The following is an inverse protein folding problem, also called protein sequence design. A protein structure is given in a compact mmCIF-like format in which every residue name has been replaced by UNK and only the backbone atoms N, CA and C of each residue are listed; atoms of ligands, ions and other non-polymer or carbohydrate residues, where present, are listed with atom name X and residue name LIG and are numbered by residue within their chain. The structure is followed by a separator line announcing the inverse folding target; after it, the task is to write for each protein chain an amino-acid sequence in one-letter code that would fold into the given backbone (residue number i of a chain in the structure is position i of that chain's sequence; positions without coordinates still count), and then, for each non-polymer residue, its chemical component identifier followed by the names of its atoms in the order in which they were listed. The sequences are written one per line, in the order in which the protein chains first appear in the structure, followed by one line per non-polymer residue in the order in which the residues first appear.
data_IF_050901078187
#
_entry.id   IF_050901078187
#
_cell.length_a   1.000
_cell.length_b   1.000
_cell.length_c   1.000
_cell.angle_alpha   90.00
_cell.angle_beta   90.00
_cell.angle_gamma   90.00
#
_symmetry.space_group_name_H-M   'P 1'
#
loop_
_entity.id
_entity.type
_entity.pdbx_description
1 polymer ?
#
# COMPACT_ATOMS: atom_id res chain seq x y z
N UNK A 1 -2.10 -1.61 20.07
CA UNK A 1 -1.93 -1.54 18.53
C UNK A 1 -3.34 -1.93 17.97
N UNK A 2 -3.40 -1.96 16.44
CA UNK A 2 -4.49 -2.03 15.26
C UNK A 2 -3.52 -3.29 14.68
N UNK A 3 -3.98 -4.62 14.38
CA UNK A 3 -3.76 -5.45 13.14
C UNK A 3 -4.30 -5.38 12.20
N UNK A 4 -3.32 -5.60 10.99
CA UNK A 4 -3.96 -5.85 9.65
C UNK A 4 -3.08 -6.90 8.53
N UNK A 5 -3.85 -7.53 7.85
CA UNK A 5 -3.31 -8.20 6.97
C UNK A 5 -3.40 -7.28 5.44
N UNK A 6 -1.68 -8.06 5.34
CA UNK A 6 -0.74 -7.43 3.95
C UNK A 6 -0.93 -8.62 3.19
N UNK A 7 -1.79 -8.38 2.05
CA UNK A 7 -2.22 -9.56 0.93
C UNK A 7 -1.19 -9.17 0.03
N UNK A 8 -0.41 -9.88 -0.50
CA UNK A 8 0.13 -10.42 -1.80
C UNK A 8 -0.11 -10.89 -2.64
N UNK A 9 -0.87 -12.31 -2.17
CA UNK A 9 -1.04 -13.43 -2.73
C UNK A 9 -0.20 -13.71 -4.50
N UNK A 10 0.03 -14.94 -4.53
CA UNK A 10 0.87 -16.10 -4.97
C UNK A 10 0.13 -17.20 -5.58
N UNK A 11 0.89 -17.50 -7.12
CA UNK A 11 -0.08 -18.94 -7.18
C UNK A 11 1.61 -19.41 -7.70
N UNK A 12 1.77 -20.44 -6.96
CA UNK A 12 2.86 -21.12 -7.21
C UNK A 12 3.33 -21.77 -8.86
N UNK A 13 2.36 -21.80 -9.59
CA UNK A 13 2.49 -21.70 -10.72
C UNK A 13 1.31 -21.06 -11.89
N UNK A 14 1.17 -21.12 -12.98
CA UNK A 14 0.17 -20.78 -14.02
C UNK A 14 -0.89 -22.18 -13.94
N UNK A 15 -0.79 -23.19 -13.58
CA UNK A 15 -1.55 -24.54 -13.37
C UNK A 15 -2.16 -24.45 -11.83
N UNK A 16 -2.31 -23.62 -11.28
CA UNK A 16 -3.02 -23.11 -10.23
C UNK A 16 -4.24 -22.39 -10.87
N UNK A 17 -5.47 -23.34 -9.69
CA UNK A 17 -6.81 -22.66 -10.39
C UNK A 17 -7.17 -21.31 -9.63
N UNK A 18 -7.08 -19.90 -10.63
CA UNK A 18 -6.99 -19.07 -9.94
C UNK A 18 -8.25 -18.72 -9.24
N UNK A 19 -9.76 -19.18 -9.34
CA UNK A 19 -10.45 -19.36 -8.32
C UNK A 19 -10.43 -19.54 -7.12
N UNK A 20 -9.92 -20.70 -7.05
CA UNK A 20 -9.38 -20.97 -5.67
C UNK A 20 -8.95 -20.15 -4.83
N UNK A 21 -7.74 -19.42 -5.41
CA UNK A 21 -6.75 -18.42 -4.99
C UNK A 21 -7.97 -17.09 -4.29
N UNK A 22 -8.54 -16.97 -5.41
CA UNK A 22 -9.83 -15.84 -4.93
C UNK A 22 -10.59 -16.41 -3.81
N UNK A 23 -10.48 -17.55 -3.28
CA UNK A 23 -12.25 -17.85 -2.72
C UNK A 23 -11.01 -18.25 -1.45
N UNK A 24 -9.63 -18.01 -1.41
CA UNK A 24 -9.17 -18.04 -0.15
C UNK A 24 -9.10 -17.04 -0.13
N UNK A 25 -8.61 -15.81 -0.81
CA UNK A 25 -8.56 -14.78 -0.30
C UNK A 25 -10.19 -13.81 0.62
N UNK A 26 -10.97 -14.80 -0.07
CA UNK A 26 -11.89 -13.84 0.19
C UNK A 26 -12.18 -14.93 2.07
N UNK A 27 -12.04 -16.25 2.06
CA UNK A 27 -12.55 -16.72 3.40
C UNK A 27 -11.25 -15.56 4.63
N UNK A 28 -10.02 -15.65 4.02
CA UNK A 28 -9.06 -14.77 4.97
C UNK A 28 -10.00 -13.18 5.43
N UNK A 29 -10.70 -12.93 4.47
CA UNK A 29 -10.74 -11.35 4.54
C UNK A 29 -12.09 -11.51 4.90
N UNK A 30 -12.94 -12.28 4.96
CA UNK A 30 -13.82 -12.83 5.94
C UNK A 30 -14.07 -12.75 7.63
N UNK A 31 -12.68 -14.01 7.25
CA UNK A 31 -12.68 -14.18 9.30
C UNK A 31 -11.57 -13.33 9.73
N UNK A 32 -10.68 -12.45 8.86
CA UNK A 32 -10.50 -10.82 9.63
C UNK A 32 -11.63 -9.93 9.80
N UNK A 33 -12.89 -9.74 9.36
CA UNK A 33 -13.49 -9.15 9.67
C UNK A 33 -14.44 -9.41 11.16
N UNK A 34 -14.91 -10.89 10.44
CA UNK A 34 -15.08 -11.79 11.82
C UNK A 34 -14.27 -11.47 13.19
N UNK A 35 -12.95 -11.53 13.33
CA UNK A 35 -12.10 -11.53 14.46
C UNK A 35 -11.89 -10.39 15.04
N UNK A 36 -11.63 -9.02 14.39
CA UNK A 36 -11.68 -7.43 14.81
C UNK A 36 -10.58 -7.08 14.12
N UNK A 37 -9.79 -7.71 13.52
CA UNK A 37 -8.52 -7.22 12.61
C UNK A 37 -9.35 -5.80 11.60
N UNK A 38 -8.31 -4.85 11.97
CA UNK A 38 -8.72 -3.53 11.48
C UNK A 38 -8.70 -3.01 9.81
N UNK A 39 -7.41 -3.64 9.78
CA UNK A 39 -7.56 -3.80 7.85
C UNK A 39 -7.59 -4.49 6.79
N UNK A 40 -7.48 -5.14 6.18
CA UNK A 40 -6.71 -5.76 4.94
C UNK A 40 -6.09 -4.54 3.93
N UNK A 41 -5.23 -5.20 3.44
CA UNK A 41 -4.12 -4.47 2.29
C UNK A 41 -3.70 -5.66 1.35
N UNK A 42 -4.20 -4.40 -0.12
CA UNK A 42 -3.96 -5.59 -1.62
C UNK A 42 -2.93 -5.20 -1.86
N UNK A 43 -2.01 -5.42 -2.87
CA UNK A 43 -0.92 -4.96 -3.62
C UNK A 43 -1.85 -4.65 -5.01
N UNK A 44 -1.14 -4.12 -6.06
CA UNK A 44 -0.84 -3.96 -7.62
C UNK A 44 0.56 -4.39 -7.92
N UNK A 45 0.48 -5.73 -8.78
CA UNK A 45 1.39 -5.95 -9.57
C UNK A 45 0.95 -6.68 -10.83
N UNK A 46 1.89 -6.34 -12.05
CA UNK A 46 1.55 -7.08 -13.22
C UNK A 46 2.24 -7.78 -14.08
N UNK A 47 1.65 -8.58 -14.40
CA UNK A 47 2.30 -9.66 -15.37
C UNK A 47 3.52 -10.43 -14.54
N UNK A 48 2.89 -10.98 -13.79
CA UNK A 48 3.53 -11.89 -12.74
C UNK A 48 3.26 -13.45 -13.22
N UNK A 49 3.74 -13.55 -13.91
CA UNK A 49 2.98 -14.98 -15.13
C UNK A 49 4.15 -16.06 -14.07
N UNK A 50 5.21 -15.67 -13.35
CA UNK A 50 6.12 -16.45 -12.48
C UNK A 50 5.09 -17.11 -11.10
N UNK A 51 4.21 -16.42 -10.85
CA UNK A 51 3.04 -16.91 -9.70
C UNK A 51 3.85 -15.89 -8.86
N UNK A 52 4.26 -15.08 -8.73
CA UNK A 52 4.58 -14.09 -7.41
C UNK A 52 3.64 -12.53 -7.88
N UNK A 53 3.54 -12.17 -6.88
CA UNK A 53 2.45 -10.33 -6.71
C UNK A 53 1.56 -11.08 -7.60
N UNK A 54 0.31 -11.62 -7.75
CA UNK A 54 -0.68 -12.07 -8.89
C UNK A 54 -2.05 -11.08 -9.04
N UNK A 55 -2.01 -9.95 -7.96
CA UNK A 55 -3.22 -8.98 -7.95
C UNK A 55 -2.86 -7.82 -8.78
N UNK A 56 -3.56 -7.69 -9.94
CA UNK A 56 -3.34 -6.40 -10.91
C UNK A 56 -4.48 -5.27 -10.94
N UNK A 57 -5.25 -5.45 -9.90
CA UNK A 57 -6.11 -4.59 -9.47
C UNK A 57 -6.49 -4.43 -8.25
N UNK A 58 -6.23 -3.86 -6.89
CA UNK A 58 -6.33 -3.59 -5.83
C UNK A 58 -7.54 -3.34 -5.20
N UNK A 59 -8.19 -2.63 -6.24
CA UNK A 59 -9.44 -2.06 -6.26
C UNK A 59 -10.49 -2.57 -6.69
N UNK A 60 -10.28 -3.60 -7.75
CA UNK A 60 -11.36 -4.58 -8.24
C UNK A 60 -11.63 -5.80 -7.18
N UNK A 61 -10.82 -6.05 -6.46
CA UNK A 61 -10.75 -7.03 -4.99
C UNK A 61 -11.12 -6.66 -4.32
N UNK A 62 -10.46 -4.70 -3.81
CA UNK A 62 -11.47 -4.55 -3.09
C UNK A 62 -12.78 -4.29 -3.09
N UNK A 63 -13.71 -3.82 -4.16
CA UNK A 63 -14.93 -4.28 -4.18
C UNK A 63 -15.82 -5.70 -4.10
N UNK A 64 -14.88 -7.08 -4.15
CA UNK A 64 -15.19 -8.05 -3.89
C UNK A 64 -15.78 -8.38 -2.23
N UNK A 65 -14.40 -8.03 -1.90
CA UNK A 65 -14.56 -7.70 -0.54
C UNK A 65 -15.34 -6.94 0.49
N UNK A 66 -15.49 -5.55 -0.02
CA UNK A 66 -16.33 -4.39 0.51
C UNK A 66 -17.67 -5.46 0.57
N UNK A 67 -18.55 -6.18 -0.61
CA UNK A 67 -19.91 -6.73 -0.51
C UNK A 67 -19.37 -7.92 0.43
N UNK A 68 -18.98 -8.61 1.00
CA UNK A 68 -18.24 -9.29 1.78
C UNK A 68 -18.66 -9.42 3.07
N UNK A 69 -17.93 -8.31 3.39
CA UNK A 69 -17.11 -7.51 4.52
C UNK A 69 -18.02 -6.56 5.29
N UNK A 70 -17.95 -5.90 7.05
CA UNK A 70 -19.00 -5.14 7.05
C UNK A 70 -18.10 -3.86 7.74
N UNK A 71 -16.79 -4.69 8.72
CA UNK A 71 -16.31 -3.62 9.61
C UNK A 71 -14.64 -3.08 9.13
N UNK A 72 -13.90 -4.53 8.22
CA UNK A 72 -12.58 -4.32 8.15
C UNK A 72 -12.44 -2.91 7.11
N UNK A 73 -11.15 -2.45 7.38
CA UNK A 73 -11.14 -1.39 6.16
C UNK A 73 -10.06 -2.09 4.83
N UNK A 74 -10.63 -1.57 3.79
CA UNK A 74 -9.95 -1.82 2.70
C UNK A 74 -8.41 -1.11 2.28
N UNK A 75 -7.40 -1.47 2.34
CA UNK A 75 -6.50 -0.69 2.10
C UNK A 75 -5.82 -1.14 0.62
N UNK A 76 -4.96 -0.38 0.05
CA UNK A 76 -4.27 -0.60 -1.01
C UNK A 76 -3.02 -0.35 -0.53
N UNK A 77 -1.62 -1.57 -0.90
CA UNK A 77 -0.56 -0.92 -0.37
C UNK A 77 0.65 -1.73 -1.47
N UNK A 78 0.64 -0.88 -2.66
CA UNK A 78 -0.53 0.26 -2.98
C UNK A 78 -0.84 0.49 -4.45
N UNK A 79 -2.05 1.05 -4.67
CA UNK A 79 -2.44 1.47 -6.11
C UNK A 79 -0.58 2.12 -6.77
N UNK A 80 -0.48 1.33 -7.65
CA UNK A 80 0.76 1.92 -8.51
C UNK A 80 0.35 3.32 -9.45
N UNK A 81 0.54 4.11 -8.96
CA UNK A 81 -0.86 5.31 -9.37
C UNK A 81 -0.06 6.42 -10.81
N UNK A 82 1.61 5.49 -10.90
CA UNK A 82 2.12 5.96 -12.12
C UNK A 82 1.66 4.94 -13.49
N UNK A 83 0.63 4.15 -13.30
CA UNK A 83 0.21 3.88 -14.51
C UNK A 83 -1.34 3.62 -14.95
N UNK A 84 -2.08 4.38 -13.64
CA UNK A 84 -3.08 4.97 -13.51
C UNK A 84 -3.69 6.28 -14.38
N UNK A 85 -4.30 6.21 -15.50
CA UNK A 85 -5.27 7.78 -15.78
C UNK A 85 -5.51 8.22 -14.33
N UNK A 86 -5.42 9.78 -13.91
CA UNK A 86 -5.43 9.77 -12.02
C UNK A 86 -6.81 10.05 -12.31
N UNK A 87 -8.13 10.57 -13.43
CA UNK A 87 -8.90 10.60 -12.75
C UNK A 87 -9.95 9.50 -12.76
N UNK A 88 -9.12 8.31 -13.94
CA UNK A 88 -9.96 7.16 -13.92
C UNK A 88 -10.23 6.19 -12.07
N UNK A 89 -8.87 6.55 -12.21
CA UNK A 89 -8.43 5.89 -10.51
C UNK A 89 -8.90 7.04 -8.91
N UNK A 90 -9.23 8.29 -9.57
CA UNK A 90 -10.22 8.84 -8.63
C UNK A 90 -11.32 8.48 -8.26
N UNK A 91 -12.52 8.22 -9.77
CA UNK A 91 -13.52 7.58 -9.94
C UNK A 91 -13.50 6.13 -9.22
N UNK A 92 -12.92 5.46 -9.17
CA UNK A 92 -12.63 3.77 -8.62
C UNK A 92 -12.38 3.98 -7.52
N UNK A 93 -11.74 4.63 -7.28
CA UNK A 93 -11.32 4.65 -5.29
C UNK A 93 -13.03 5.14 -4.57
N UNK A 94 -13.54 5.96 -5.51
CA UNK A 94 -14.79 6.78 -5.16
C UNK A 94 -16.00 5.90 -4.68
N UNK A 95 -15.98 5.07 -6.22
CA UNK A 95 -16.70 4.34 -6.09
C UNK A 95 -16.62 3.51 -4.82
N UNK A 96 -15.39 2.64 -4.91
CA UNK A 96 -14.97 1.72 -3.77
C UNK A 96 -15.63 1.89 -1.82
N UNK A 97 -15.14 3.51 -1.87
CA UNK A 97 -15.75 4.29 -0.57
C UNK A 97 -17.05 4.51 -0.69
N UNK A 98 -17.28 4.62 -1.63
CA UNK A 98 -19.01 4.26 -1.51
C UNK A 98 -20.02 3.14 -1.21
N UNK A 99 -18.92 2.38 -1.85
CA UNK A 99 -19.63 0.60 -2.00
C UNK A 99 -19.38 0.01 -0.54
N UNK A 100 -17.89 0.41 0.17
CA UNK A 100 -17.73 -0.24 1.23
C UNK A 100 -18.41 0.95 2.46
N UNK A 101 -18.70 1.99 2.46
CA UNK A 101 -19.52 3.31 3.23
C UNK A 101 -18.34 3.42 4.39
N UNK A 102 -17.03 3.95 3.43
CA UNK A 102 -16.25 5.08 4.01
C UNK A 102 -15.51 3.93 4.66
N UNK A 103 -15.03 2.73 4.35
CA UNK A 103 -13.96 1.97 4.93
C UNK A 103 -12.42 1.35 3.79
N UNK A 104 -12.56 2.72 2.65
CA UNK A 104 -11.49 2.37 1.83
C UNK A 104 -10.22 3.63 2.98
N UNK A 105 -8.39 2.67 2.71
CA UNK A 105 -6.99 3.16 3.02
C UNK A 105 -6.60 3.39 2.06
N UNK A 106 -6.50 4.67 0.91
CA UNK A 106 -5.85 5.23 -0.22
C UNK A 106 -4.34 4.94 0.21
N UNK A 107 -3.81 3.61 -0.65
CA UNK A 107 -2.17 3.23 -0.25
C UNK A 107 -1.87 3.62 -2.11
N UNK A 108 -0.77 4.69 -2.41
CA UNK A 108 0.00 4.82 -3.19
C UNK A 108 1.67 4.39 -3.29
N UNK A 109 1.55 4.04 -4.61
CA UNK A 109 3.08 3.41 -4.94
C UNK A 109 3.49 4.37 -6.26
N UNK A 110 5.03 4.43 -6.57
CA UNK A 110 5.22 5.00 -7.58
C UNK A 110 5.76 3.63 -8.95
N UNK A 111 5.35 2.33 -8.78
CA UNK A 111 6.31 1.10 -9.43
C UNK A 111 7.35 0.59 -8.60
N UNK A 112 7.57 -0.54 -8.89
CA UNK A 112 9.17 -0.97 -8.69
C UNK A 112 9.65 -1.78 -9.95
N UNK A 113 9.07 -2.32 -10.94
CA UNK A 113 9.03 -3.41 -11.91
C UNK A 113 9.39 -2.50 -13.41
N UNK A 114 10.41 -2.76 -13.87
CA UNK A 114 10.82 -2.46 -15.21
C UNK A 114 9.83 -2.89 -16.61
N UNK A 115 9.40 -4.31 -16.36
CA UNK A 115 8.20 -4.86 -16.56
C UNK A 115 6.90 -4.22 -16.83
N UNK A 116 6.57 -3.85 -15.97
CA UNK A 116 5.47 -3.46 -15.79
C UNK A 116 5.20 -1.92 -16.17
N UNK A 117 6.28 -0.88 -15.91
CA UNK A 117 6.49 0.29 -16.79
C UNK A 117 6.41 0.29 -18.02
N UNK A 118 7.55 -0.69 -18.56
CA UNK A 118 7.80 -1.02 -20.32
C UNK A 118 6.29 -0.99 -21.01
N UNK A 119 5.44 -1.90 -20.50
CA UNK A 119 4.11 -2.22 -20.88
C UNK A 119 2.90 -1.48 -20.70
N UNK A 120 2.27 -0.66 -19.50
CA UNK A 120 1.81 -0.03 -18.85
C UNK A 120 2.33 1.46 -18.95
N UNK A 121 3.38 2.48 -18.88
CA UNK A 121 3.53 3.53 -18.94
C UNK A 121 5.19 3.80 -18.92
N UNK A 122 5.48 3.56 -20.01
CA UNK A 122 6.88 4.01 -20.18
C UNK A 122 7.78 4.96 -19.80
N UNK A 123 6.95 6.14 -19.48
CA UNK A 123 7.32 7.86 -18.88
C UNK A 123 7.65 7.30 -17.46
N UNK A 124 6.59 5.90 -16.87
CA UNK A 124 7.76 6.06 -15.59
C UNK A 124 8.22 4.76 -15.09
N UNK A 125 8.97 4.39 -15.97
CA UNK A 125 10.56 3.43 -15.84
C UNK A 125 11.15 4.15 -14.20
N UNK A 126 11.15 2.90 -13.51
CA UNK A 126 11.62 2.81 -12.17
C UNK A 126 13.11 3.11 -12.46
N UNK A 127 13.64 2.83 -13.70
CA UNK A 127 15.19 3.50 -13.73
C UNK A 127 15.37 5.26 -14.01
N UNK A 128 14.39 5.69 -14.28
CA UNK A 128 14.59 6.92 -14.34
C UNK A 128 13.68 8.04 -13.28
N UNK A 129 14.19 7.92 -11.92
CA UNK A 129 13.61 8.26 -10.74
C UNK A 129 12.86 9.22 -10.58
N UNK A 130 13.77 10.39 -11.44
CA UNK A 130 13.42 11.92 -11.33
C UNK A 130 12.06 12.11 -12.34
N UNK A 131 11.73 11.22 -13.30
CA UNK A 131 10.63 11.90 -13.88
C UNK A 131 9.85 10.64 -13.72
N UNK A 132 9.73 9.62 -13.15
CA UNK A 132 8.81 9.04 -12.44
C UNK A 132 8.40 9.13 -10.97
N UNK A 133 9.25 10.13 -10.38
CA UNK A 133 8.87 10.49 -9.11
C UNK A 133 7.89 11.79 -9.44
N UNK A 134 8.26 12.82 -10.44
CA UNK A 134 7.51 13.96 -11.01
C UNK A 134 6.33 13.60 -11.36
N UNK A 135 5.90 12.30 -12.20
CA UNK A 135 4.43 11.93 -12.67
C UNK A 135 3.71 11.00 -11.30
N UNK A 136 4.40 10.69 -10.04
CA UNK A 136 3.59 10.27 -8.81
C UNK A 136 3.45 11.41 -7.97
N UNK A 137 4.20 12.32 -8.14
CA UNK A 137 3.95 13.40 -7.06
C UNK A 137 2.56 14.34 -7.78
N UNK A 138 2.40 14.19 -9.33
CA UNK A 138 1.66 15.37 -10.05
C UNK A 138 0.01 14.07 -9.69
N UNK A 139 0.26 12.99 -10.24
CA UNK A 139 -1.14 12.00 -9.96
C UNK A 139 -1.67 12.20 -8.48
N UNK A 140 -1.05 11.66 -7.66
CA UNK A 140 -1.04 12.50 -6.10
C UNK A 140 -1.86 13.49 -5.85
N UNK A 141 -1.66 14.51 -6.33
CA UNK A 141 -2.14 15.82 -6.54
C UNK A 141 -2.85 15.58 -7.02
N UNK A 142 -3.62 15.25 -8.05
CA UNK A 142 -5.05 15.03 -8.71
C UNK A 142 -5.80 14.87 -8.17
N UNK A 143 -5.25 13.33 -7.85
CA UNK A 143 -6.39 12.40 -6.70
C UNK A 143 -6.74 13.25 -5.47
N UNK A 144 -6.00 13.92 -5.04
CA UNK A 144 -6.31 14.40 -3.67
C UNK A 144 -7.39 15.72 -4.33
N UNK A 145 -7.34 16.44 -5.04
CA UNK A 145 -8.18 17.23 -5.35
C UNK A 145 -9.91 16.71 -5.70
N UNK A 146 -9.48 15.45 -6.81
CA UNK A 146 -10.81 15.45 -7.13
C UNK A 146 -11.26 14.43 -6.20
N UNK A 147 -10.87 13.69 -5.49
CA UNK A 147 -11.81 12.78 -4.04
C UNK A 147 -12.20 13.81 -3.82
N UNK A 148 -12.08 15.18 -3.24
CA UNK A 148 -12.50 16.08 -2.39
C UNK A 148 -14.20 16.34 -2.93
N UNK A 149 -14.72 15.60 -4.11
CA UNK A 149 -15.50 15.75 -4.38
C UNK A 149 -16.31 17.33 -4.77
N UNK A 150 -15.40 18.29 -5.01
CA UNK A 150 -15.22 19.69 -5.06
C UNK A 150 -14.72 20.18 -6.58
N UNK A 151 -15.42 21.12 -7.20
CA UNK A 151 -15.18 21.11 -8.61
C UNK A 151 -13.73 22.09 -8.67
N UNK A 152 -12.72 21.12 -9.49
CA UNK A 152 -11.16 21.51 -9.23
C UNK A 152 -11.06 21.71 -10.62
N UNK A 153 -9.50 22.27 -10.95
CA UNK A 153 -8.70 22.44 -12.11
C UNK A 153 -7.57 22.02 -11.85
N UNK A 154 -7.02 21.04 -12.97
CA UNK A 154 -5.17 21.24 -12.48
C UNK A 154 -4.64 21.71 -14.09
N UNK A 155 -3.76 22.05 -13.73
CA UNK A 155 -2.68 22.66 -15.16
C UNK A 155 -0.90 22.37 -15.21
N UNK A 156 -1.14 20.97 -15.18
CA UNK A 156 0.90 20.55 -15.12
C UNK A 156 1.63 20.19 -15.33
N UNK A 157 2.77 19.57 -15.35
CA UNK A 157 3.39 18.93 -16.54
C UNK A 157 3.07 17.63 -17.14
N UNK A 158 2.40 16.78 -17.17
CA UNK A 158 1.51 15.78 -17.17
C UNK A 158 0.21 15.77 -17.77
N UNK A 159 -0.12 16.23 -16.64
CA UNK A 159 -1.94 16.57 -16.67
C UNK A 159 -2.53 18.07 -17.12
N UNK A 160 -3.42 18.30 -17.80
CA UNK A 160 -4.09 18.85 -17.91
C UNK A 160 -5.48 19.04 -17.82
N UNK A 161 -6.60 19.30 -17.19
CA UNK A 161 -7.68 19.20 -16.71
C UNK A 161 -8.65 20.26 -15.85
N UNK A 162 -9.72 20.69 -16.37
CA UNK A 162 -10.30 20.36 -17.81
C UNK A 162 -9.29 21.06 -19.16
N UNK A 163 -8.64 20.42 -20.43
CA UNK A 163 -8.02 21.39 -21.31
C UNK A 163 -8.63 22.09 -21.93
N UNK A 164 -7.89 23.51 -21.84
CA UNK A 164 -9.07 24.53 -22.79
C UNK A 164 -9.17 24.37 -23.90
N UNK A 165 -10.57 25.46 -24.09
CA UNK A 165 -11.22 25.47 -24.96
C UNK A 165 -12.49 24.32 -24.88
N UNK A 166 -13.04 23.84 -24.41
CA UNK A 166 -13.97 22.63 -24.17
C UNK A 166 -15.17 23.67 -24.05
N UNK A 167 -15.99 23.75 -24.94
CA UNK A 167 -17.51 24.40 -25.21
C UNK A 167 -18.51 23.58 -24.79
N UNK A 168 -19.07 23.67 -23.88
CA UNK A 168 -20.62 23.45 -23.04
C UNK A 168 -22.10 24.09 -23.08
N UNK A 169 -22.93 23.07 -23.45
CA UNK A 169 -24.14 23.69 -23.57
C UNK A 169 -24.95 22.13 -23.28
N UNK A 170 -25.91 22.55 -22.33
CA UNK A 170 -26.88 21.50 -22.42
C UNK A 170 -28.28 21.77 -21.47
N UNK A 171 -29.71 21.75 -22.19
CA UNK A 171 -30.63 22.04 -21.58
C UNK A 171 -30.56 21.88 -20.19
N UNK A 172 -30.42 20.84 -19.79
CA UNK A 172 -30.63 19.73 -18.17
C UNK A 172 -29.14 20.23 -17.62
N UNK A 173 -28.24 20.97 -18.03
CA UNK A 173 -27.05 21.56 -17.31
C UNK A 173 -26.58 22.88 -17.27
N UNK A 174 -27.84 23.90 -16.49
CA UNK A 174 -27.12 25.26 -16.81
C UNK A 174 -25.87 25.57 -16.63
N UNK A 175 -25.94 26.89 -17.22
CA UNK A 175 -24.21 27.35 -17.31
C UNK A 175 -24.25 27.59 -15.54
N UNK A 176 -22.94 27.56 -15.19
CA UNK A 176 -22.18 27.88 -13.91
C UNK A 176 -21.57 28.40 -13.56
N UNK A 177 -21.19 29.27 -12.64
CA UNK A 177 -19.64 30.11 -12.23
C UNK A 177 -18.78 28.59 -11.55
N UNK A 178 -19.35 27.98 -11.00
CA UNK A 178 -19.06 26.51 -10.37
C UNK A 178 -17.88 26.08 -11.02
N UNK A 179 -18.19 26.16 -12.62
CA UNK A 179 -17.53 24.69 -13.95
C UNK A 179 -17.32 25.41 -15.15
N UNK A 180 -17.60 26.74 -15.55
CA UNK A 180 -17.85 27.19 -15.95
C UNK A 180 -17.03 28.78 -16.42
N UNK A 181 -16.69 29.19 -17.31
CA UNK A 181 -16.14 30.62 -17.80
C UNK A 181 -17.51 31.37 -18.51
N UNK A 182 -18.22 31.60 -18.17
CA UNK A 182 -20.18 31.79 -18.41
C UNK A 182 -19.55 32.87 -19.78
N UNK A 183 -18.57 33.74 -19.68
CA UNK A 183 -18.77 34.53 -21.04
C UNK A 183 -17.86 34.08 -22.31
N UNK A 184 -17.07 32.96 -22.20
CA UNK A 184 -16.12 32.32 -22.68
C UNK A 184 -17.37 30.52 -23.46
N UNK A 185 -18.18 30.51 -22.10
CA UNK A 185 -19.08 29.37 -22.74
C UNK A 185 -18.46 27.86 -22.53
N UNK A 186 -17.24 28.07 -22.01
CA UNK A 186 -16.40 26.73 -21.83
C UNK A 186 -15.80 26.27 -19.88
N UNK A 187 -16.09 25.23 -20.24
CA UNK A 187 -15.83 24.36 -18.82
C UNK A 187 -14.08 25.12 -18.51
N UNK A 188 -13.92 25.14 -16.84
CA UNK A 188 -12.89 25.74 -16.37
C UNK A 188 -12.70 24.66 -15.32
N UNK A 189 -13.47 23.87 -14.48
CA UNK A 189 -13.27 22.83 -13.75
C UNK A 189 -14.18 21.15 -14.02
N UNK A 190 -13.73 20.80 -13.28
CA UNK A 190 -14.57 19.24 -13.59
C UNK A 190 -14.61 18.86 -12.09
N UNK A 191 -15.26 17.87 -11.49
CA UNK A 191 -15.55 17.55 -10.45
C UNK A 191 -15.99 16.04 -11.03
N UNK A 192 -15.26 14.69 -9.84
CA UNK A 192 -15.67 13.06 -10.24
C UNK A 192 -16.95 13.10 -9.83
N UNK A 193 -17.89 11.61 -10.29
CA UNK A 193 -19.42 11.18 -10.03
C UNK A 193 -19.08 10.14 -9.68
N UNK A 194 -19.45 9.39 -8.78
CA UNK A 194 -19.92 9.94 -7.13
C UNK A 194 -18.63 10.46 -6.61
N UNK A 195 -18.78 11.87 -5.66
CA UNK A 195 -18.03 11.91 -4.56
C UNK A 195 -17.46 10.77 -4.04
N UNK A 196 -16.42 10.87 -3.11
CA UNK A 196 -16.04 10.03 -2.14
C UNK A 196 -16.99 9.66 -1.27
N UNK A 197 -17.31 8.91 0.01
CA UNK A 197 -17.93 8.58 1.33
C UNK A 197 -17.55 9.68 2.16
N UNK A 198 -16.43 9.12 2.33
CA UNK A 198 -15.22 9.92 3.67
C UNK A 198 -15.18 11.36 2.76
N UNK A 199 -15.30 12.29 3.98
CA UNK A 199 -14.88 13.69 3.76
C UNK A 199 -13.71 14.22 4.17
N UNK A 200 -12.42 14.73 4.09
CA UNK A 200 -12.57 15.30 2.39
C UNK A 200 -12.14 14.49 1.49
N UNK A 201 -11.70 13.46 2.19
CA UNK A 201 -11.09 11.96 1.28
C UNK A 201 -11.06 10.88 1.73
N UNK A 202 -10.72 9.71 1.14
CA UNK A 202 -9.93 8.83 1.86
C UNK A 202 -8.83 8.98 2.52
N UNK A 203 -8.16 8.60 3.65
CA UNK A 203 -6.79 8.80 4.46
C UNK A 203 -5.77 7.87 3.38
N UNK A 204 -4.80 8.63 2.87
CA UNK A 204 -3.62 8.63 1.94
C UNK A 204 -2.42 7.72 2.85
N UNK A 205 -2.54 6.89 2.41
CA UNK A 205 -0.81 5.88 2.71
C UNK A 205 0.48 5.93 1.49
N UNK A 206 1.34 5.92 1.92
CA UNK A 206 2.73 5.59 0.56
C UNK A 206 3.73 4.37 1.05
N UNK A 207 3.93 3.54 0.69
CA UNK A 207 4.58 2.71 0.47
C UNK A 207 6.26 3.59 0.49
N UNK A 208 6.86 3.86 1.34
CA UNK A 208 8.26 4.62 1.28
C UNK A 208 9.26 3.66 2.33
N UNK A 209 10.92 4.07 1.02
CA UNK A 209 12.08 3.67 1.65
C UNK A 209 12.91 4.33 1.73
N UNK A 210 12.84 5.66 1.37
CA UNK A 210 14.32 6.70 1.04
C UNK A 210 13.57 7.82 2.45
N UNK A 211 14.36 8.39 2.71
CA UNK A 211 14.61 9.87 3.76
C UNK A 211 13.70 10.82 2.91
N UNK A 212 13.89 11.26 1.39
CA UNK A 212 13.25 11.94 0.49
C UNK A 212 11.72 11.14 0.48
N UNK A 213 11.62 10.48 0.26
CA UNK A 213 9.95 10.48 0.45
C UNK A 213 9.40 9.52 1.67
N UNK A 214 9.93 9.81 2.60
CA UNK A 214 9.53 10.29 4.28
C UNK A 214 9.27 11.56 4.38
N UNK A 215 10.14 12.56 3.94
CA UNK A 215 9.92 14.01 4.44
C UNK A 215 8.94 14.45 3.67
N UNK A 216 8.65 13.83 2.72
CA UNK A 216 7.60 14.91 1.56
C UNK A 216 5.93 14.47 2.15
N UNK A 217 6.19 12.68 2.58
CA UNK A 217 5.10 12.17 2.66
C UNK A 217 4.61 12.68 4.12
N UNK A 218 5.83 12.90 4.85
CA UNK A 218 5.40 13.64 6.46
C UNK A 218 4.48 14.78 6.38
N UNK A 219 5.53 15.93 5.24
CA UNK A 219 4.93 17.00 5.13
C UNK A 219 3.11 17.35 4.01
N UNK A 220 2.90 16.20 3.74
CA UNK A 220 1.94 16.17 2.83
C UNK A 220 0.85 15.68 3.51
N UNK A 221 1.05 15.76 5.03
CA UNK A 221 -0.40 14.41 5.71
C UNK A 221 -0.54 12.79 5.41
N UNK A 222 0.32 12.64 4.15
CA UNK A 222 -0.01 11.39 3.46
C UNK A 222 1.29 10.07 4.97
N UNK A 223 0.14 9.19 5.15
CA UNK A 223 0.67 8.36 6.52
C UNK A 223 2.21 7.39 5.49
N UNK A 224 2.61 6.73 5.99
CA UNK A 224 3.53 6.01 6.02
C UNK A 224 3.70 4.07 5.93
N UNK A 225 3.71 3.72 5.01
CA UNK A 225 3.83 2.10 5.34
C UNK A 225 5.30 1.48 5.06
N UNK A 226 5.68 0.74 6.11
CA UNK A 226 7.61 0.61 5.63
C UNK A 226 7.22 -1.06 5.92
N UNK A 227 7.99 -1.89 5.29
CA UNK A 227 8.27 -3.04 5.32
C UNK A 227 9.51 -3.99 5.69
N UNK A 228 10.78 -3.31 5.26
CA UNK A 228 11.93 -3.95 5.28
C UNK A 228 12.80 -3.89 6.28
N UNK A 229 12.77 -2.30 6.84
CA UNK A 229 13.92 -2.11 7.93
C UNK A 229 13.78 -2.99 8.87
N UNK A 230 15.04 -3.28 9.66
CA UNK A 230 15.12 -4.05 11.27
C UNK A 230 14.71 -2.94 12.21
N UNK A 231 13.94 -2.90 13.32
CA UNK A 231 13.15 -2.26 14.30
C UNK A 231 14.35 -1.05 14.70
N UNK A 232 16.03 -1.04 15.06
CA UNK A 232 16.63 -0.36 14.51
C UNK A 232 16.77 1.49 13.71
N UNK A 233 16.58 0.96 12.24
CA UNK A 233 16.38 1.73 11.35
C UNK A 233 15.26 2.47 11.47
N UNK A 234 13.79 1.26 11.83
CA UNK A 234 12.67 1.95 11.84
C UNK A 234 12.54 3.24 12.56
N UNK A 235 13.37 2.66 13.98
CA UNK A 235 13.21 3.81 14.82
C UNK A 235 13.71 5.35 14.39
N UNK A 236 14.68 5.48 13.54
CA UNK A 236 15.26 6.51 12.99
C UNK A 236 14.21 7.34 12.10
N UNK A 237 13.55 6.19 11.45
CA UNK A 237 12.46 6.60 10.60
C UNK A 237 11.08 7.07 10.84
N UNK A 238 10.86 6.64 11.95
CA UNK A 238 9.73 7.26 12.65
C UNK A 238 10.20 8.08 13.01
N UNK A 239 11.00 9.16 13.70
CA UNK A 239 11.80 10.19 14.18
C UNK A 239 11.44 10.79 13.23
N UNK A 240 12.00 10.79 12.18
CA UNK A 240 12.03 11.59 10.74
C UNK A 240 11.18 11.99 10.31
N UNK A 241 10.10 11.06 10.33
CA UNK A 241 8.80 11.03 9.81
C UNK A 241 7.78 11.94 10.77
N UNK A 242 7.96 11.81 12.79
CA UNK A 242 7.25 12.75 13.46
C UNK A 242 7.95 13.91 13.27
N UNK A 243 9.18 14.05 13.32
CA UNK A 243 9.81 15.40 13.71
C UNK A 243 9.32 16.24 12.58
N UNK A 244 9.40 15.80 11.12
CA UNK A 244 8.85 16.56 9.80
C UNK A 244 7.15 17.30 9.82
N UNK A 245 6.33 15.77 10.26
CA UNK A 245 5.20 16.16 10.53
C UNK A 245 4.74 17.65 11.28
N UNK A 246 5.80 17.34 12.87
CA UNK A 246 5.26 17.90 14.03
C UNK A 246 5.77 19.51 13.06
N UNK A 247 7.00 19.69 12.50
CA UNK A 247 7.42 20.89 11.80
C UNK A 247 6.41 21.36 10.87
N UNK A 248 5.97 20.74 9.99
CA UNK A 248 4.81 21.32 8.56
C UNK A 248 3.82 21.18 9.43
N UNK A 249 2.75 20.76 10.63
CA UNK A 249 1.47 21.02 11.07
C UNK A 249 1.52 21.91 12.17
N UNK A 250 2.63 22.53 12.61
CA UNK A 250 2.90 23.35 14.09
C UNK A 250 2.56 22.78 15.21
N UNK A 251 2.24 21.48 15.76
CA UNK A 251 1.95 21.03 16.52
C UNK A 251 2.75 19.78 16.50
N UNK A 252 2.37 19.03 17.85
CA UNK A 252 3.47 17.51 17.97
C UNK A 252 2.77 16.59 17.53
N UNK A 253 3.31 15.83 16.98
CA UNK A 253 2.62 14.94 16.65
C UNK A 253 3.72 13.29 16.87
N UNK A 254 2.74 12.19 17.76
CA UNK A 254 3.49 11.46 18.61
C UNK A 254 3.75 10.27 17.78
N UNK A 255 5.19 9.78 18.35
CA UNK A 255 5.55 8.83 17.70
C UNK A 255 4.84 7.61 17.61
N UNK A 256 4.79 7.45 15.99
CA UNK A 256 4.13 6.08 15.38
C UNK A 256 3.02 6.51 15.03
N UNK A 257 1.96 7.62 14.94
CA UNK A 257 1.31 8.15 14.12
C UNK A 257 1.51 8.50 13.01
N UNK A 258 0.07 7.89 12.24
CA UNK A 258 0.19 7.78 10.48
C UNK A 258 1.41 6.87 10.25
N UNK A 259 1.94 6.16 11.00
CA UNK A 259 2.34 4.65 10.37
C UNK A 259 2.43 3.43 10.85
N UNK A 260 2.26 2.76 9.80
CA UNK A 260 2.00 1.60 9.41
C UNK A 260 3.66 0.91 8.93
N UNK A 261 3.85 -0.80 9.85
CA UNK A 261 4.64 -1.57 9.78
C UNK A 261 4.05 -2.85 8.81
N UNK A 262 4.74 -3.38 8.15
CA UNK A 262 4.11 -4.54 7.51
C UNK A 262 5.43 -5.70 8.02
N UNK A 263 5.31 -6.65 8.72
CA UNK A 263 6.57 -7.77 8.57
C UNK A 263 5.59 -9.15 8.35
N UNK A 264 6.28 -9.91 7.99
CA UNK A 264 6.26 -11.06 7.94
C UNK A 264 6.24 -12.16 9.11
N UNK A 265 4.61 -13.19 9.02
CA UNK A 265 4.51 -13.66 9.99
C UNK A 265 4.27 -14.87 9.53
N UNK A 266 4.31 -15.94 10.97
CA UNK A 266 4.60 -17.76 10.51
C UNK A 266 4.33 -18.42 12.16
N UNK A 267 3.19 -18.54 12.66
CA UNK A 267 3.10 -18.92 13.45
C UNK A 267 2.77 -20.96 14.13
N UNK A 268 3.90 -21.51 14.73
CA UNK A 268 4.03 -22.82 14.56
C UNK A 268 3.97 -23.15 16.39
N UNK A 269 4.21 -24.60 16.85
CA UNK A 269 4.09 -24.54 17.92
C UNK A 269 5.71 -25.01 18.39
N UNK A 270 6.83 -25.12 17.98
CA UNK A 270 8.23 -25.07 18.05
C UNK A 270 9.29 -23.93 16.63
N UNK A 271 9.92 -23.29 17.09
CA UNK A 271 10.82 -22.28 16.48
C UNK A 271 10.96 -23.23 15.36
N UNK A 272 11.40 -24.39 15.10
CA UNK A 272 12.04 -25.39 14.72
C UNK A 272 10.82 -25.63 13.17
N UNK A 273 9.71 -26.28 14.07
CA UNK A 273 8.49 -26.48 13.05
C UNK A 273 8.34 -24.69 12.16
N UNK A 274 8.48 -24.22 12.51
CA UNK A 274 8.45 -22.24 12.14
C UNK A 274 9.13 -22.41 11.08
N UNK A 275 10.43 -22.61 11.37
CA UNK A 275 11.40 -23.00 10.38
C UNK A 275 11.57 -23.66 8.97
N UNK A 276 10.95 -24.93 9.40
CA UNK A 276 10.85 -26.40 8.29
C UNK A 276 9.93 -25.88 7.50
N UNK A 277 8.73 -25.51 8.10
CA UNK A 277 7.63 -25.05 7.43
C UNK A 277 7.61 -23.93 6.65
N UNK A 278 8.52 -22.48 7.13
CA UNK A 278 7.93 -21.41 6.34
C UNK A 278 9.59 -20.42 5.60
N UNK A 279 10.85 -21.34 6.25
CA UNK A 279 12.07 -20.39 5.97
C UNK A 279 11.87 -20.40 4.23
N UNK A 280 11.81 -21.64 3.74
CA UNK A 280 12.18 -21.38 2.09
C UNK A 280 11.13 -20.24 1.12
N UNK A 281 9.83 -20.24 1.67
CA UNK A 281 8.70 -19.67 1.56
C UNK A 281 8.84 -18.22 1.33
N UNK A 282 9.01 -17.72 2.60
CA UNK A 282 9.72 -16.37 2.80
C UNK A 282 11.12 -15.72 2.09
N UNK A 283 12.24 -16.61 2.08
CA UNK A 283 13.64 -16.60 0.85
C UNK A 283 13.16 -16.30 -0.03
N UNK A 284 12.14 -17.01 -0.73
CA UNK A 284 11.58 -17.16 -1.82
C UNK A 284 11.36 -15.46 -2.63
N UNK A 285 10.04 -14.80 -1.29
CA UNK A 285 9.59 -13.72 -1.45
C UNK A 285 10.93 -12.45 -1.39
N UNK A 286 11.97 -12.61 -0.53
CA UNK A 286 12.93 -11.86 -0.37
C UNK A 286 14.08 -11.61 -1.43
N UNK A 287 14.51 -12.95 -2.24
CA UNK A 287 15.26 -12.70 -2.93
C UNK A 287 14.65 -12.34 -4.55
N UNK A 288 13.49 -13.09 -4.63
CA UNK A 288 12.53 -12.02 -5.52
C UNK A 288 12.78 -10.45 -5.72
N UNK A 289 12.21 -9.82 -4.40
CA UNK A 289 12.24 -8.38 -4.15
C UNK A 289 13.92 -7.48 -4.27
N UNK A 290 14.55 -8.37 -3.74
CA UNK A 290 16.26 -8.04 -3.00
C UNK A 290 16.89 -7.65 -4.50
N UNK A 291 16.45 -8.63 -5.48
CA UNK A 291 17.15 -8.79 -6.53
C UNK A 291 16.79 -7.65 -7.51
N UNK A 292 16.15 -6.60 -6.89
CA UNK A 292 15.60 -5.35 -7.53
C UNK A 292 16.41 -4.24 -6.40
N UNK A 293 16.30 -4.66 -5.16
CA UNK A 293 16.60 -3.32 -4.23
C UNK A 293 17.71 -3.49 -3.26
N UNK A 294 18.00 -4.97 -3.57
CA UNK A 294 19.71 -4.80 -2.95
C UNK A 294 18.97 -5.52 -1.69
N UNK A 295 20.23 -5.65 -0.36
CA UNK A 295 20.18 -5.99 0.74
C UNK A 295 20.05 -4.64 1.83
N UNK A 296 20.35 -3.41 1.06
CA UNK A 296 20.27 -1.95 2.46
C UNK A 296 19.29 -1.99 3.02
N UNK A 297 18.27 -2.14 2.66
CA UNK A 297 16.83 -2.03 3.74
C UNK A 297 16.53 -3.12 4.50
N UNK A 298 17.74 -4.14 4.55
CA UNK A 298 17.43 -4.55 5.31
C UNK A 298 18.65 -4.69 6.44
N UNK A 299 19.61 -3.49 6.35
CA UNK A 299 20.62 -3.48 7.25
C UNK A 299 20.41 -2.50 8.57
N UNK A 300 21.04 -3.15 9.48
CA UNK A 300 20.68 -2.09 10.86
C UNK A 300 21.93 -0.38 10.37
N UNK A 301 21.43 0.78 11.26
CA UNK A 301 22.24 1.58 11.21
C UNK A 301 23.46 1.42 11.65
N UNK A 302 24.31 0.41 12.42
CA UNK A 302 25.56 0.48 12.61
C UNK A 302 26.17 -0.27 11.54
N UNK A 303 25.43 -1.26 11.06
CA UNK A 303 25.69 -2.59 10.34
C UNK A 303 26.13 -1.12 8.48
N UNK A 304 27.09 -1.56 8.17
CA UNK A 304 27.73 -1.73 6.50
C UNK A 304 27.89 -3.01 5.94
N UNK A 305 27.25 -2.58 4.36
CA UNK A 305 26.83 -4.08 3.60
C UNK A 305 27.96 -4.65 2.85
N UNK A 306 28.70 -5.93 3.21
CA UNK A 306 29.01 -6.46 2.42
C UNK A 306 28.73 -7.35 1.85
N UNK A 307 30.07 -7.70 0.68
CA UNK A 307 30.20 -9.00 0.04
C UNK A 307 29.50 -10.24 0.76
N UNK A 308 29.97 -10.39 2.19
CA UNK A 308 29.60 -11.23 3.59
C UNK A 308 28.36 -11.83 3.44
N UNK A 309 27.68 -10.72 3.99
CA UNK A 309 26.31 -10.38 3.45
C UNK A 309 25.48 -11.70 3.10
N UNK A 310 24.78 -13.14 3.62
CA UNK A 310 23.84 -13.50 2.97
C UNK A 310 22.53 -13.35 2.96
N UNK A 311 21.55 -13.39 1.84
CA UNK A 311 20.06 -13.06 2.44
C UNK A 311 19.66 -15.05 2.44
N UNK A 312 19.89 -15.25 3.88
CA UNK A 312 19.17 -16.57 4.55
C UNK A 312 18.45 -16.05 5.23
N UNK A 313 17.87 -17.46 6.04
CA UNK A 313 16.81 -17.53 7.32
C UNK A 313 17.86 -16.52 8.40
N UNK A 314 18.99 -16.96 8.61
CA UNK A 314 19.78 -16.68 9.85
C UNK A 314 20.02 -15.04 9.95
N UNK A 315 20.11 -14.62 8.69
CA UNK A 315 19.89 -12.98 8.66
C UNK A 315 18.45 -12.37 8.91
N UNK A 316 17.37 -12.96 8.08
CA UNK A 316 15.79 -12.22 8.16
C UNK A 316 15.67 -12.52 9.62
N UNK A 317 15.23 -13.56 9.97
CA UNK A 317 14.72 -13.88 11.20
C UNK A 317 14.88 -12.60 12.39
N UNK A 318 16.16 -12.71 12.84
CA UNK A 318 16.05 -11.86 13.78
C UNK A 318 15.50 -10.18 13.16
N UNK A 319 15.84 -9.78 12.42
CA UNK A 319 15.32 -8.24 11.90
C UNK A 319 13.88 -8.50 11.36
N UNK A 320 13.81 -8.58 10.56
CA UNK A 320 12.38 -8.65 9.82
C UNK A 320 11.05 -9.67 10.19
N UNK A 321 11.17 -11.19 10.86
CA UNK A 321 10.39 -11.87 10.66
C UNK A 321 9.62 -12.18 12.21
N UNK A 322 8.50 -12.65 12.12
CA UNK A 322 7.38 -12.82 13.25
C UNK A 322 7.47 -13.94 13.09
N UNK A 323 8.15 -15.21 13.06
CA UNK A 323 8.15 -16.54 13.06
C UNK A 323 8.68 -17.34 14.05
N UNK A 324 7.78 -18.45 14.29
CA UNK A 324 8.04 -18.92 16.12
C UNK A 324 6.73 -19.56 16.60
N UNK A 325 7.51 -19.66 17.73
CA UNK A 325 5.93 -20.18 18.78
C UNK A 325 5.36 -18.69 19.09
N UNK A 326 3.95 -18.51 19.60
CA UNK A 326 3.15 -17.92 19.85
C UNK A 326 3.96 -17.00 21.06
N UNK A 327 4.40 -17.09 22.01
CA UNK A 327 5.23 -16.44 22.85
C UNK A 327 6.00 -15.91 22.12
N UNK A 328 7.11 -16.31 21.47
CA UNK A 328 8.33 -15.30 20.95
C UNK A 328 7.53 -14.95 19.57
N UNK A 329 6.37 -14.70 19.33
CA UNK A 329 6.01 -13.84 18.10
C UNK A 329 5.62 -12.76 18.84
N UNK A 330 4.36 -12.87 19.98
CA UNK A 330 3.67 -11.84 21.01
C UNK A 330 5.24 -10.94 21.67
N UNK A 331 5.90 -11.67 22.14
CA UNK A 331 7.22 -10.63 22.82
C UNK A 331 7.88 -9.64 21.14
N UNK A 332 8.13 -10.63 20.33
CA UNK A 332 8.54 -9.74 18.99
C UNK A 332 7.70 -8.59 18.41
N UNK A 333 6.06 -8.52 18.84
CA UNK A 333 5.14 -8.08 18.61
C UNK A 333 5.22 -6.61 19.85
N UNK A 334 5.33 -6.94 20.87
CA UNK A 334 5.61 -6.05 21.71
C UNK A 334 6.69 -5.25 21.74
N UNK A 335 7.57 -6.12 21.57
CA UNK A 335 9.14 -5.10 21.01
C UNK A 335 8.97 -3.66 20.24
N UNK A 336 7.96 -4.29 19.02
CA UNK A 336 7.80 -3.36 17.88
C UNK A 336 7.06 -2.36 18.74
N UNK A 337 5.85 -2.15 19.11
CA UNK A 337 5.01 -1.44 20.39
C UNK A 337 5.70 -0.79 21.19
N UNK A 338 6.89 -1.28 22.26
CA UNK A 338 7.60 -0.19 23.11
C UNK A 338 9.17 0.76 22.48
N UNK A 339 9.61 -0.41 21.19
CA UNK A 339 10.07 0.71 20.97
C UNK A 339 9.85 1.80 19.64
N UNK A 340 9.27 1.62 19.11
CA UNK A 340 8.15 2.49 18.09
C UNK A 340 6.66 2.91 17.99
N UNK A 341 6.34 3.04 19.63
CA UNK A 341 4.81 3.15 19.76
C UNK A 341 3.95 3.03 18.69
N UNK A 342 4.61 2.04 17.99
CA UNK A 342 3.71 1.09 16.60
C UNK A 342 1.93 0.97 16.72
N UNK A 343 1.77 1.63 15.93
CA UNK A 343 -0.12 2.20 16.63
C UNK A 343 -0.85 0.86 15.11
N UNK A 344 -0.26 0.32 14.27
CA UNK A 344 -0.39 -0.49 12.81
C UNK A 344 0.46 -1.56 12.65
N UNK A 345 0.43 -2.01 12.94
CA UNK A 345 0.61 -3.88 12.24
C UNK A 345 0.40 -4.57 11.07
N UNK A 346 0.67 -4.57 10.09
CA UNK A 346 0.37 -5.48 8.96
C UNK A 346 0.84 -6.37 8.75
N UNK A 347 0.17 -7.42 9.01
CA UNK A 347 1.22 -9.16 9.03
C UNK A 347 0.71 -9.90 7.43
N UNK A 348 1.95 -9.65 7.07
CA UNK A 348 2.33 -11.04 5.65
C UNK A 348 1.85 -12.27 6.21
N UNK A 349 1.37 -12.77 5.62
CA UNK A 349 1.00 -14.29 6.35
C UNK A 349 0.81 -14.83 4.73
N UNK A 350 0.62 -14.67 3.31
CA UNK A 350 0.61 -15.57 2.24
C UNK A 350 2.18 -15.51 1.45
N UNK A 351 2.91 -16.30 1.64
CA UNK A 351 4.37 -16.89 1.01
C UNK A 351 4.17 -17.79 -0.02
N UNK A 352 4.82 -16.96 -0.70
CA UNK A 352 4.97 -18.17 -2.23
C UNK A 352 5.97 -19.56 -1.71
N UNK A 353 4.52 -21.02 -1.51
CA UNK A 353 5.18 -22.04 -1.83
C UNK A 353 4.73 -22.78 -0.82
N UNK A 354 3.75 -21.74 0.61
CA UNK A 354 3.03 -22.51 1.36
C UNK A 354 1.68 -22.90 0.77
N UNK A 355 1.28 -23.73 1.47
CA UNK A 355 0.12 -24.06 1.00
C UNK A 355 -1.25 -22.84 2.20
N UNK A 356 -2.41 -22.55 1.39
CA UNK A 356 -3.43 -22.27 2.14
C UNK A 356 -3.60 -22.96 3.32
N UNK A 357 -3.55 -23.92 3.97
CA UNK A 357 -3.62 -24.52 5.72
C UNK A 357 -2.63 -24.57 5.91
N UNK A 358 -1.56 -23.86 5.50
CA UNK A 358 -0.49 -23.51 6.46
C UNK A 358 -0.43 -21.87 6.16
N UNK A 359 -0.55 -21.13 5.45
CA UNK A 359 -0.84 -19.48 5.37
C UNK A 359 -2.09 -19.38 6.65
N UNK A 360 -2.85 -20.51 6.87
CA UNK A 360 -4.13 -19.73 7.78
C UNK A 360 -3.50 -20.08 9.43
N UNK A 361 -2.50 -20.02 9.42
CA UNK A 361 -1.68 -20.45 11.16
C UNK A 361 -1.71 -19.28 11.85
N UNK A 362 -1.87 -18.12 10.73
CA UNK A 362 -2.42 -16.81 11.50
C UNK A 362 -3.62 -16.27 12.97
N UNK A 363 -4.36 -17.22 11.85
CA UNK A 363 -5.82 -17.64 13.01
C UNK A 363 -5.35 -18.18 14.69
N UNK A 364 -4.26 -18.76 15.03
CA UNK A 364 -3.67 -18.81 16.11
C UNK A 364 -3.30 -17.92 17.08
N UNK A 365 -3.11 -16.80 16.68
CA UNK A 365 -2.93 -15.48 17.13
C UNK A 365 -3.95 -14.72 17.98
N UNK A 366 -5.12 -15.24 17.93
CA UNK A 366 -6.51 -14.89 18.85
C UNK A 366 -6.59 -15.60 20.15
#
# INVERSE_FOLDING_TARGET
MKFGIFANWNAQNREEEFDKVLDEMREQAVYCDQNGYDSIWYTEHHFGHEGNEIIPNPLLIGADIAARTKNIKIGQAANIVTFWHPLRLAEDIAMLDQMSKGRVEVGVGRGLYGREAANLNTAADPSNQQQNRAIFEETVTVLKKALTGNFFDHHGEFYDFPPKGIKWEHPMSPASKNFMDIDKGEINKIAIMPPAYQNPHPRFWQTIDSTTSIKKAASEGTNAIFWMPPVKELKKRFHLYKDTASEKQGKEVALGEGIAVVRDLYVAETMEQAREDAAEAVLNNYRWVCHWRGLGNLMNPDEELTEDHKLDYEFLHPRNLLFGTPEYVTEKIKELEDELNLQNLLLWVDHNGLSHEKDEKFKIIH
#
